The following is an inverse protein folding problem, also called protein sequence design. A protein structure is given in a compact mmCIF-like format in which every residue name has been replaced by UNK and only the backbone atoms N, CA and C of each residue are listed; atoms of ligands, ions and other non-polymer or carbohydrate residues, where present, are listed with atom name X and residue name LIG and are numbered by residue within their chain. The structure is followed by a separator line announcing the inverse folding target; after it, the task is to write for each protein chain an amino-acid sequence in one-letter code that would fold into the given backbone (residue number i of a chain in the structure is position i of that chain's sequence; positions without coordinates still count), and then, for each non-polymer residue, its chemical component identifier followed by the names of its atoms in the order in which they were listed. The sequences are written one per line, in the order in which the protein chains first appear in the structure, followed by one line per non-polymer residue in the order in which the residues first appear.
data_IF_903313037970
#
_entry.id   IF_903313037970
#
_cell.length_a   1.000
_cell.length_b   1.000
_cell.length_c   1.000
_cell.angle_alpha   90.00
_cell.angle_beta   90.00
_cell.angle_gamma   90.00
#
_symmetry.space_group_name_H-M   'P 1'
#
loop_
_entity.id
_entity.type
_entity.pdbx_description
1 polymer ?
#
# COMPACT_ATOMS: atom_id res chain seq x y z
N UNK A 1 9.70 -39.86 22.86
CA UNK A 1 10.20 -38.73 23.13
C UNK A 1 10.61 -38.40 22.13
N UNK A 2 9.86 -36.61 22.18
CA UNK A 2 9.48 -36.20 20.63
C UNK A 2 11.10 -35.77 20.13
N UNK A 3 11.53 -35.87 18.86
CA UNK A 3 11.97 -35.72 17.81
C UNK A 3 11.91 -33.84 17.42
N UNK A 4 12.51 -32.87 17.40
CA UNK A 4 12.36 -31.42 16.68
C UNK A 4 13.45 -31.39 15.90
N UNK A 5 13.07 -31.70 14.86
CA UNK A 5 14.14 -31.46 13.57
C UNK A 5 13.12 -30.41 12.69
N UNK A 6 13.49 -29.41 13.26
CA UNK A 6 12.84 -28.24 12.76
C UNK A 6 13.49 -27.64 11.24
N UNK A 7 13.74 -28.06 10.34
CA UNK A 7 14.20 -27.52 8.87
C UNK A 7 13.82 -25.85 8.72
N UNK A 8 14.78 -25.48 8.75
CA UNK A 8 15.14 -24.32 8.12
C UNK A 8 14.32 -24.16 6.47
N UNK A 9 13.21 -23.60 6.45
CA UNK A 9 12.61 -23.65 5.32
C UNK A 9 13.54 -22.01 4.40
N UNK A 10 14.73 -22.16 3.91
CA UNK A 10 15.47 -20.99 3.11
C UNK A 10 14.72 -20.73 2.26
N UNK A 11 14.01 -19.75 1.70
CA UNK A 11 13.23 -18.79 0.64
C UNK A 11 14.24 -18.35 -0.23
N UNK A 12 14.88 -19.45 -1.17
CA UNK A 12 15.43 -18.95 -2.22
C UNK A 12 15.39 -17.89 -3.13
N UNK A 13 16.08 -16.69 -3.15
CA UNK A 13 15.33 -15.69 -3.83
C UNK A 13 16.00 -15.61 -5.33
N UNK A 14 15.00 -16.35 -6.02
CA UNK A 14 15.35 -16.14 -7.38
C UNK A 14 15.44 -14.70 -7.66
N UNK A 15 16.53 -14.09 -8.62
CA UNK A 15 16.21 -13.13 -9.18
C UNK A 15 15.74 -13.41 -10.94
N UNK A 16 14.84 -12.38 -11.13
CA UNK A 16 14.06 -12.51 -12.27
C UNK A 16 14.82 -12.49 -13.64
N UNK A 17 14.80 -13.90 -14.51
CA UNK A 17 15.65 -13.55 -15.60
C UNK A 17 15.40 -12.31 -16.30
N UNK A 18 16.61 -11.72 -17.26
CA UNK A 18 16.38 -10.64 -18.01
C UNK A 18 15.87 -11.32 -19.36
N UNK A 19 14.88 -10.66 -19.64
CA UNK A 19 14.58 -11.22 -21.10
C UNK A 19 13.07 -12.29 -21.60
N UNK A 20 12.30 -11.46 -22.21
CA UNK A 20 12.25 -11.16 -23.35
C UNK A 20 10.70 -10.19 -24.08
N UNK A 21 10.30 -9.82 -24.88
CA UNK A 21 9.14 -8.94 -25.31
C UNK A 21 8.58 -9.77 -25.86
N UNK A 22 7.32 -10.56 -25.59
CA UNK A 22 6.40 -11.13 -25.68
C UNK A 22 5.23 -10.70 -25.01
N UNK A 23 3.76 -9.84 -25.54
CA UNK A 23 2.35 -10.36 -25.48
C UNK A 23 2.31 -11.20 -24.94
N UNK A 24 1.42 -10.78 -23.25
CA UNK A 24 0.89 -11.93 -22.82
C UNK A 24 0.83 -11.67 -21.38
N UNK A 25 0.47 -10.37 -20.94
CA UNK A 25 0.47 -10.13 -19.67
C UNK A 25 0.02 -10.73 -18.47
N UNK A 26 0.64 -11.44 -17.97
CA UNK A 26 0.01 -11.78 -16.59
C UNK A 26 0.50 -10.86 -15.49
N UNK A 27 -0.33 -9.78 -15.68
CA UNK A 27 0.00 -8.05 -15.32
C UNK A 27 -0.13 -8.08 -13.70
N UNK A 28 1.19 -8.47 -12.99
CA UNK A 28 0.65 -8.75 -11.57
C UNK A 28 0.38 -7.24 -10.84
N UNK A 29 0.27 -6.35 -11.62
CA UNK A 29 0.06 -5.04 -10.99
C UNK A 29 -1.10 -4.88 -10.05
N UNK A 30 -1.05 -4.16 -9.01
CA UNK A 30 -1.99 -4.29 -7.89
C UNK A 30 -1.77 -2.91 -6.98
N UNK A 31 -2.89 -2.93 -6.41
CA UNK A 31 -3.42 -1.80 -5.29
C UNK A 31 -3.66 -2.54 -4.09
N UNK A 32 -2.66 -1.88 -3.36
CA UNK A 32 -2.25 -2.44 -2.13
C UNK A 32 -3.01 -1.51 -0.92
N UNK A 33 -3.92 -1.78 0.17
CA UNK A 33 -4.77 -0.34 1.29
C UNK A 33 -3.51 0.07 2.00
N UNK A 34 -2.96 0.96 2.20
CA UNK A 34 -1.92 1.28 3.14
C UNK A 34 -2.46 2.13 4.30
N UNK A 35 -4.09 2.74 3.76
CA UNK A 35 -4.61 3.22 4.97
C UNK A 35 -6.58 3.31 4.55
N UNK A 36 -7.13 3.19 5.76
CA UNK A 36 -8.74 3.07 5.42
C UNK A 36 -9.43 3.69 7.25
N UNK A 37 -10.56 3.67 6.44
CA UNK A 37 -11.00 3.72 8.31
C UNK A 37 -11.76 2.19 8.65
N UNK A 38 -11.78 1.34 7.28
CA UNK A 38 -12.26 -0.24 7.27
C UNK A 38 -11.31 -0.77 7.54
N UNK A 39 -11.01 -1.40 9.04
CA UNK A 39 -9.29 -2.26 8.98
C UNK A 39 -10.13 -3.36 8.99
N UNK A 40 -10.92 -4.03 7.48
CA UNK A 40 -10.85 -5.09 7.13
C UNK A 40 -10.03 -5.19 6.12
N UNK A 41 -10.10 -4.13 5.46
CA UNK A 41 -9.16 -3.86 3.94
C UNK A 41 -7.91 -3.27 4.44
N UNK A 42 -7.46 -3.23 5.60
CA UNK A 42 -5.68 -3.23 5.85
C UNK A 42 -5.04 -4.09 5.43
N UNK A 43 -4.10 -3.52 4.09
CA UNK A 43 -2.92 -4.40 3.75
C UNK A 43 -4.01 -5.26 3.04
N UNK A 44 -5.10 -5.64 2.52
CA UNK A 44 -5.90 -5.85 1.40
C UNK A 44 -5.03 -5.33 -0.24
N UNK A 45 -4.68 -6.40 -1.18
CA UNK A 45 -4.18 -6.51 -2.00
C UNK A 45 -5.41 -6.67 -3.16
N UNK A 46 -5.64 -5.81 -4.15
CA UNK A 46 -6.39 -5.67 -5.37
C UNK A 46 -5.49 -5.97 -6.72
N UNK A 47 -5.72 -7.19 -7.21
CA UNK A 47 -5.43 -7.22 -8.68
C UNK A 47 -5.96 -6.55 -9.47
N UNK A 48 -4.96 -5.97 -10.59
CA UNK A 48 -5.61 -5.01 -12.00
C UNK A 48 -5.24 -5.87 -12.97
N UNK A 49 -6.96 -6.40 -13.16
CA UNK A 49 -6.89 -7.66 -14.00
C UNK A 49 -7.87 -7.20 -15.40
N UNK A 50 -8.64 -6.50 -14.24
CA UNK A 50 -9.58 -5.37 -15.38
C UNK A 50 -9.51 -4.00 -16.47
N UNK A 51 -9.92 -3.85 -17.06
CA UNK A 51 -9.32 -2.41 -18.17
C UNK A 51 -10.75 -1.80 -18.36
N UNK A 52 -11.36 -1.24 -17.47
CA UNK A 52 -11.49 -0.32 -16.49
C UNK A 52 -11.61 -0.67 -15.14
N UNK A 53 -10.79 -0.99 -14.22
CA UNK A 53 -11.10 -1.63 -12.92
C UNK A 53 -11.70 -0.21 -12.09
N UNK A 54 -12.77 -0.49 -11.79
CA UNK A 54 -13.12 0.80 -11.38
C UNK A 54 -13.61 0.63 -9.42
N UNK A 55 -13.68 1.94 -9.14
CA UNK A 55 -13.78 2.22 -7.25
C UNK A 55 -14.71 2.91 -7.03
N UNK A 56 -15.35 2.51 -6.20
CA UNK A 56 -16.81 3.53 -5.88
C UNK A 56 -17.63 2.24 -4.69
N UNK A 57 -18.18 3.25 -3.64
CA UNK A 57 -18.92 2.69 -2.93
C UNK A 57 -20.22 2.06 -3.53
N UNK A 58 -20.32 2.00 -4.82
CA UNK A 58 -21.67 1.20 -5.79
C UNK A 58 -21.31 -0.72 -5.94
N UNK A 59 -21.75 -1.13 -5.07
CA UNK A 59 -21.70 -2.78 -5.50
C UNK A 59 -21.54 -3.34 -7.03
N UNK A 60 -21.80 -2.29 -7.80
CA UNK A 60 -20.92 -2.41 -9.54
C UNK A 60 -19.88 -2.20 -9.59
N UNK A 61 -19.22 -1.52 -9.04
CA UNK A 61 -17.46 -1.54 -8.52
C UNK A 61 -16.81 -2.95 -8.51
N UNK A 62 -15.61 -2.92 -9.25
CA UNK A 62 -14.70 -4.42 -8.96
C UNK A 62 -14.05 -4.21 -7.20
N UNK A 63 -13.43 -2.58 -6.85
CA UNK A 63 -13.12 -2.39 -5.79
C UNK A 63 -14.10 -1.43 -4.75
N UNK A 64 -15.21 -1.87 -4.39
CA UNK A 64 -16.12 -1.49 -3.42
C UNK A 64 -15.68 -1.10 -1.99
N UNK A 65 -15.81 0.03 -1.75
CA UNK A 65 -15.76 0.80 -0.87
C UNK A 65 -16.77 1.53 -0.03
N UNK A 66 -17.49 0.84 1.46
CA UNK A 66 -18.07 1.68 1.83
C UNK A 66 -18.20 2.47 2.79
N UNK A 67 -17.59 3.82 2.57
CA UNK A 67 -17.86 4.61 2.94
C UNK A 67 -18.22 5.95 2.36
N UNK A 68 -19.06 6.67 3.13
CA UNK A 68 -19.78 8.23 2.82
C UNK A 68 -18.71 8.97 1.70
N UNK A 69 -17.89 9.24 2.31
CA UNK A 69 -16.17 10.07 1.67
C UNK A 69 -16.40 9.37 0.16
N UNK A 70 -16.80 7.78 -0.13
CA UNK A 70 -16.89 7.88 -1.36
C UNK A 70 -18.13 7.73 -2.03
N UNK A 71 -18.30 8.10 -3.71
CA UNK A 71 -19.42 8.10 -4.54
C UNK A 71 -19.08 6.95 -5.08
N UNK A 72 -20.55 6.65 -5.66
CA UNK A 72 -21.27 5.23 -6.25
C UNK A 72 -20.30 4.88 -7.27
N UNK A 73 -19.60 5.84 -8.02
CA UNK A 73 -18.78 6.07 -9.06
C UNK A 73 -17.91 6.74 -8.77
N UNK A 74 -16.67 6.62 -8.27
CA UNK A 74 -15.36 7.14 -7.93
C UNK A 74 -14.54 7.81 -8.70
N UNK A 75 -13.73 6.83 -9.14
CA UNK A 75 -12.45 6.72 -9.74
C UNK A 75 -12.47 5.58 -10.62
N UNK A 76 -11.77 5.25 -11.34
CA UNK A 76 -11.59 3.84 -12.59
C UNK A 76 -9.63 4.07 -12.70
N UNK A 77 -9.17 2.84 -12.49
CA UNK A 77 -7.75 2.80 -13.22
C UNK A 77 -8.56 2.25 -14.52
N UNK A 78 -7.20 2.63 -15.38
CA UNK A 78 -7.18 2.04 -16.98
C UNK A 78 -5.85 1.51 -17.23
N UNK A 79 -5.73 0.77 -18.25
CA UNK A 79 -4.27 -0.03 -19.03
C UNK A 79 -4.36 0.77 -20.12
N UNK A 80 -3.66 1.90 -20.29
CA UNK A 80 -2.85 1.97 -21.81
C UNK A 80 -1.62 1.83 -22.06
N UNK A 81 -1.83 0.79 -22.83
CA UNK A 81 -0.19 0.05 -23.27
C UNK A 81 0.31 -0.30 -21.82
N UNK A 82 1.68 0.16 -21.60
CA UNK A 82 2.25 -0.64 -20.74
C UNK A 82 2.38 0.00 -18.99
N UNK A 83 1.14 0.96 -19.14
CA UNK A 83 1.23 1.70 -17.94
C UNK A 83 -0.41 1.87 -17.53
N UNK A 84 -0.56 1.77 -15.82
CA UNK A 84 -1.90 2.34 -15.57
C UNK A 84 -2.27 4.04 -15.52
N UNK A 85 -3.42 4.03 -15.46
CA UNK A 85 -3.60 5.54 -15.58
C UNK A 85 -4.92 5.56 -14.36
N UNK A 86 -4.79 5.93 -13.44
CA UNK A 86 -6.15 6.83 -12.47
C UNK A 86 -6.48 8.02 -13.10
N UNK A 87 -8.15 7.95 -12.71
CA UNK A 87 -9.07 8.97 -13.31
C UNK A 87 -10.25 9.38 -12.22
N UNK A 88 -10.53 10.12 -12.16
CA UNK A 88 -11.49 11.14 -11.56
C UNK A 88 -12.96 10.61 -12.24
N UNK A 89 -14.34 10.28 -11.83
CA UNK A 89 -15.27 9.82 -12.11
C UNK A 89 -16.55 11.35 -12.13
N UNK A 90 -15.84 12.32 -11.57
CA UNK A 90 -16.96 13.69 -10.79
C UNK A 90 -17.02 13.28 -9.62
N UNK A 91 -15.97 12.74 -8.22
CA UNK A 91 -16.70 12.52 -7.45
C UNK A 91 -16.56 13.58 -6.53
N UNK A 92 -17.21 13.62 -5.67
CA UNK A 92 -17.82 14.60 -4.82
C UNK A 92 -16.64 15.20 -4.16
N UNK A 93 -15.63 14.02 -3.34
CA UNK A 93 -14.13 14.28 -2.43
C UNK A 93 -12.85 14.73 -3.23
N UNK A 94 -12.80 13.98 -4.89
CA UNK A 94 -11.88 14.07 -5.56
C UNK A 94 -11.02 12.64 -5.20
N UNK A 95 -10.63 12.47 -6.25
CA UNK A 95 -9.24 11.58 -5.92
C UNK A 95 -7.73 12.17 -6.35
N UNK A 96 -6.92 11.65 -5.37
CA UNK A 96 -5.64 12.32 -5.70
C UNK A 96 -4.62 11.51 -5.20
N UNK A 97 -3.30 11.44 -5.94
CA UNK A 97 -2.15 10.65 -6.32
C UNK A 97 -1.23 11.64 -5.81
N UNK A 98 -0.31 10.97 -5.02
CA UNK A 98 0.90 11.51 -4.23
C UNK A 98 0.47 12.88 -3.66
N UNK A 99 -0.61 13.08 -3.14
CA UNK A 99 -1.49 14.14 -2.51
C UNK A 99 -1.79 15.07 -3.48
N UNK A 100 -1.43 15.54 -4.70
CA UNK A 100 -2.20 16.03 -5.74
C UNK A 100 -3.47 15.29 -6.61
N UNK A 101 -4.55 16.76 -6.48
CA UNK A 101 -5.60 16.10 -6.91
C UNK A 101 -5.30 15.47 -8.49
N UNK A 102 -6.07 14.74 -8.56
CA UNK A 102 -6.19 14.18 -9.98
C UNK A 102 -7.79 15.08 -10.55
N UNK A 103 -7.61 16.26 -11.95
CA UNK A 103 -7.85 16.39 -12.33
C UNK A 103 -8.72 16.14 -13.99
N UNK A 104 -7.64 15.19 -14.17
CA UNK A 104 -8.20 14.75 -15.51
C UNK A 104 -7.86 12.66 -15.55
N UNK A 105 -6.87 12.78 -15.83
CA UNK A 105 -5.73 11.54 -16.05
C UNK A 105 -4.58 11.45 -15.28
N UNK A 106 -4.14 10.59 -14.74
CA UNK A 106 -2.61 10.35 -13.68
C UNK A 106 -2.31 8.83 -14.50
N UNK A 107 -0.61 8.78 -15.36
CA UNK A 107 0.20 7.95 -15.27
C UNK A 107 0.73 6.84 -14.00
N UNK A 108 0.51 6.25 -13.80
CA UNK A 108 0.79 5.55 -12.05
C UNK A 108 2.11 5.15 -12.61
N UNK A 109 2.75 5.37 -11.37
CA UNK A 109 4.34 4.70 -11.63
C UNK A 109 4.19 4.11 -9.99
N UNK A 110 5.38 2.88 -10.17
CA UNK A 110 5.47 2.52 -9.35
C UNK A 110 5.74 3.25 -7.80
N UNK A 111 5.35 2.49 -6.36
CA UNK A 111 5.10 3.00 -5.26
C UNK A 111 4.12 4.16 -4.69
N UNK A 112 3.33 4.89 -6.41
CA UNK A 112 2.60 5.87 -6.18
C UNK A 112 1.21 5.77 -4.89
N UNK A 113 0.81 6.83 -4.31
CA UNK A 113 -0.33 6.59 -3.29
C UNK A 113 -1.11 7.18 -3.65
N UNK A 114 -2.67 6.49 -3.79
CA UNK A 114 -3.92 6.96 -4.65
C UNK A 114 -4.76 6.97 -3.74
N UNK A 115 -5.33 8.04 -3.35
CA UNK A 115 -6.50 8.27 -2.30
C UNK A 115 -8.13 8.34 -2.88
N UNK A 116 -8.74 7.91 -2.59
CA UNK A 116 -9.96 7.84 -3.01
C UNK A 116 -10.80 7.62 -1.74
N UNK A 117 -11.33 9.01 -1.20
CA UNK A 117 -12.27 9.30 -0.31
C UNK A 117 -11.43 9.19 1.48
N UNK A 118 -11.76 7.82 2.35
CA UNK A 118 -10.66 7.79 3.20
C UNK A 118 -10.15 6.85 2.98
N UNK A 119 -9.59 6.26 2.15
CA UNK A 119 -8.86 4.70 1.89
C UNK A 119 -7.36 5.76 0.71
N UNK A 120 -6.40 5.04 1.26
CA UNK A 120 -5.17 5.13 0.16
C UNK A 120 -4.65 3.93 -0.29
N UNK A 121 -4.81 4.02 -1.20
CA UNK A 121 -3.82 2.62 -1.77
C UNK A 121 -2.58 2.87 -2.19
N UNK A 122 -1.55 2.01 -2.68
CA UNK A 122 -0.41 2.00 -2.94
C UNK A 122 -0.20 1.24 -3.94
N UNK A 123 0.03 1.75 -5.04
CA UNK A 123 0.13 0.97 -6.83
C UNK A 123 1.77 0.39 -6.81
N UNK A 124 1.72 -0.84 -7.00
CA UNK A 124 2.70 -1.78 -7.00
C UNK A 124 2.99 -2.10 -8.71
N UNK A 125 3.56 -2.28 -9.33
CA UNK A 125 4.26 -2.89 -10.22
C UNK A 125 5.31 -3.16 -10.94
N UNK A 126 5.05 -3.92 -11.97
CA UNK A 126 6.75 -4.69 -12.39
C UNK A 126 6.88 -6.61 -11.64
N UNK A 127 7.98 -6.76 -11.74
CA UNK A 127 8.48 -8.08 -11.64
C UNK A 127 8.64 -8.73 -10.10
N UNK A 128 8.85 -7.72 -9.28
CA UNK A 128 8.75 -8.00 -8.15
C UNK A 128 7.63 -7.66 -7.59
N UNK A 129 6.71 -7.54 -7.72
CA UNK A 129 5.37 -7.01 -6.91
C UNK A 129 5.33 -7.84 -5.69
N UNK A 130 5.50 -9.39 -5.77
CA UNK A 130 5.47 -10.00 -4.53
C UNK A 130 6.61 -9.47 -3.29
N UNK A 131 7.72 -9.34 -3.77
CA UNK A 131 8.49 -8.36 -2.89
C UNK A 131 8.24 -7.63 -2.11
N UNK A 132 7.51 -6.33 -3.10
CA UNK A 132 7.08 -4.99 -2.83
C UNK A 132 5.97 -5.48 -1.77
N UNK A 133 5.18 -5.94 -2.38
CA UNK A 133 3.59 -6.48 -0.99
C UNK A 133 4.45 -6.50 0.02
N UNK A 134 5.12 -7.72 0.41
CA UNK A 134 5.62 -8.28 1.53
C UNK A 134 6.83 -6.82 2.51
N UNK A 135 6.88 -6.21 1.60
CA UNK A 135 7.88 -5.16 2.41
C UNK A 135 6.85 -3.98 2.45
N UNK A 136 5.82 -3.78 1.84
CA UNK A 136 4.25 -2.97 2.06
C UNK A 136 3.66 -3.38 3.45
N UNK A 137 3.89 -4.67 3.33
CA UNK A 137 2.86 -5.27 4.51
C UNK A 137 4.20 -4.97 6.09
N UNK A 138 5.29 -5.29 5.63
CA UNK A 138 5.90 -4.80 6.93
C UNK A 138 6.39 -3.37 7.51
N UNK A 139 6.31 -2.29 6.37
CA UNK A 139 6.05 -0.86 6.28
C UNK A 139 4.76 -0.77 6.92
N UNK A 140 3.72 -1.45 7.20
CA UNK A 140 2.40 -0.89 7.66
C UNK A 140 2.23 -1.12 9.25
N UNK A 141 3.43 -2.27 9.82
CA UNK A 141 3.78 -2.92 11.52
C UNK A 141 4.76 -1.58 12.03
N UNK A 142 5.03 -0.35 11.20
CA UNK A 142 5.92 0.71 12.10
C UNK A 142 5.71 1.77 11.15
N UNK A 143 5.22 2.10 10.73
CA UNK A 143 4.61 3.61 9.87
C UNK A 143 2.97 3.48 9.58
N UNK A 144 2.88 5.03 9.84
CA UNK A 144 1.38 5.27 9.60
C UNK A 144 1.26 5.50 8.35
N UNK A 145 0.00 4.76 7.39
CA UNK A 145 -0.14 4.91 5.80
C UNK A 145 -0.36 6.51 5.71
N UNK A 146 -1.47 6.77 6.35
CA UNK A 146 -1.78 8.22 6.50
C UNK A 146 -0.79 9.76 6.59
N UNK A 147 0.11 9.29 7.41
CA UNK A 147 0.85 10.77 7.64
C UNK A 147 2.13 10.22 7.49
N UNK A 148 2.91 9.24 7.18
CA UNK A 148 3.70 8.65 6.79
C UNK A 148 5.28 8.43 7.62
N UNK A 149 4.79 8.65 8.91
CA UNK A 149 5.43 8.65 10.22
C UNK A 149 5.48 7.10 10.94
N UNK A 150 6.22 7.21 11.77
CA UNK A 150 6.12 6.15 12.75
C UNK A 150 4.85 5.81 13.41
N UNK A 151 4.49 4.90 13.41
CA UNK A 151 3.35 4.46 14.41
C UNK A 151 3.44 4.34 15.91
N UNK A 152 2.48 4.56 16.45
CA UNK A 152 2.49 4.26 17.89
C UNK A 152 3.15 3.16 18.68
N UNK A 153 2.92 1.97 18.17
CA UNK A 153 3.58 0.75 18.35
C UNK A 153 5.45 0.93 18.35
N UNK A 154 5.63 1.50 17.06
CA UNK A 154 7.09 1.76 16.92
C UNK A 154 7.68 2.84 18.27
N UNK A 155 7.04 3.73 18.11
CA UNK A 155 7.59 4.77 19.42
C UNK A 155 7.39 4.13 20.93
N UNK A 156 6.91 3.19 20.92
CA UNK A 156 6.85 2.29 22.24
C UNK A 156 7.95 1.86 22.21
N UNK A 157 8.37 0.73 21.35
CA UNK A 157 9.36 -0.17 20.98
C UNK A 157 10.77 0.65 20.83
N UNK A 158 10.75 1.93 20.70
CA UNK A 158 11.93 2.75 20.47
C UNK A 158 12.53 3.41 21.50
N UNK A 159 11.06 4.11 22.33
CA UNK A 159 11.33 4.60 23.98
C UNK A 159 11.88 3.41 24.56
N UNK A 160 11.39 2.03 24.57
CA UNK A 160 12.18 0.83 25.85
C UNK A 160 13.17 0.89 25.34
N UNK A 161 13.55 0.95 23.92
CA UNK A 161 15.20 0.53 23.63
C UNK A 161 15.47 1.96 24.33
N UNK A 162 15.53 3.12 23.86
CA UNK A 162 16.62 4.30 24.16
C UNK A 162 16.81 4.57 25.65
N UNK A 163 15.17 4.15 26.84
CA UNK A 163 15.57 3.84 27.88
C UNK A 163 16.51 2.73 28.75
N UNK A 164 16.59 1.53 28.20
CA UNK A 164 17.57 1.00 28.51
C UNK A 164 19.29 1.62 28.24
N UNK A 165 19.23 2.04 26.98
CA UNK A 165 19.96 2.42 26.39
C UNK A 165 21.09 3.44 27.42
N UNK A 166 20.23 4.53 27.68
CA UNK A 166 20.56 5.95 28.52
C UNK A 166 20.20 5.52 30.28
N UNK A 167 20.05 4.45 30.72
CA UNK A 167 20.75 4.08 31.90
C UNK A 167 21.48 3.30 31.90
N UNK A 168 22.11 2.48 30.54
CA UNK A 168 23.24 1.64 30.86
C UNK A 168 24.60 2.80 30.53
N UNK A 169 24.24 3.99 29.67
CA UNK A 169 25.46 4.98 29.33
C UNK A 169 25.18 6.04 30.42
N UNK A 170 24.66 6.40 31.52
CA UNK A 170 23.92 7.46 31.99
C UNK A 170 23.90 8.78 31.39
N UNK A 171 23.01 8.65 29.90
CA UNK A 171 22.69 9.72 29.33
C UNK A 171 21.25 9.90 29.43
N UNK A 172 21.31 11.23 29.61
CA UNK A 172 19.64 12.15 29.52
C UNK A 172 18.91 11.62 28.37
N UNK A 173 17.48 11.23 28.05
CA UNK A 173 16.62 10.91 27.38
C UNK A 173 15.86 12.45 27.73
N UNK A 174 14.90 12.78 26.41
CA UNK A 174 14.12 13.80 26.41
C UNK A 174 13.30 13.32 25.10
N UNK A 175 11.86 14.05 26.00
CA UNK A 175 11.02 13.56 24.40
C UNK A 175 10.30 14.93 24.17
N UNK A 176 10.13 15.25 23.05
CA UNK A 176 9.66 16.09 22.61
C UNK A 176 8.13 15.87 21.56
N UNK A 177 6.75 16.18 22.40
CA UNK A 177 5.43 16.14 22.29
C UNK A 177 4.42 16.96 21.77
N UNK A 178 4.01 17.30 20.21
CA UNK A 178 3.56 18.56 19.60
C UNK A 178 1.99 17.91 19.42
N UNK A 179 1.15 18.79 18.79
CA UNK A 179 -0.54 18.07 18.61
C UNK A 179 -0.28 18.90 17.67
#
# INVERSE_FOLDING_TARGET
MANFDEKTRVTQVVRPVDGDDSDGTNRTDCLVTIYTKEPTLLGKRFVLDESPTRVGRGTDNHIVLDADSVSRRHAHFEARGNHWIVSDDGSTNGTYCNDEQVLREVVLRNGDRVKIGSTIFKFLSGADVEAQYHEEIYRLTIVDGLTQVHNKRYLYEALERELIRGRRHNRNLAVLMFD
#
